data_IF_823231793318
#
_entry.id   IF_823231793318
#
_cell.length_a   1.000
_cell.length_b   1.000
_cell.length_c   1.000
_cell.angle_alpha   90.00
_cell.angle_beta   90.00
_cell.angle_gamma   90.00
#
_symmetry.space_group_name_H-M   'P 1'
#
loop_
_entity.id
_entity.type
_entity.pdbx_description
1 polymer ?
#
# COMPACT_ATOMS: atom_id res chain seq x y z
N UNK A 1 -19.35 -22.99 -11.29
CA UNK A 1 -18.57 -22.44 -9.94
C UNK A 1 -18.13 -21.45 -9.87
N UNK A 2 -18.65 -20.36 -8.50
CA UNK A 2 -18.24 -19.22 -8.76
C UNK A 2 -17.14 -18.47 -8.15
N UNK A 3 -16.52 -18.35 -9.00
CA UNK A 3 -14.71 -17.90 -8.69
C UNK A 3 -14.74 -16.98 -7.91
N UNK A 4 -13.91 -17.08 -6.60
CA UNK A 4 -13.36 -16.46 -5.48
C UNK A 4 -13.07 -14.96 -6.48
N UNK A 5 -13.92 -14.49 -6.42
CA UNK A 5 -13.05 -12.65 -6.08
C UNK A 5 -12.34 -12.48 -5.46
N UNK A 6 -10.88 -12.30 -6.09
CA UNK A 6 -9.48 -12.50 -4.69
C UNK A 6 -9.68 -11.00 -4.50
N UNK A 7 -10.09 -10.77 -3.50
CA UNK A 7 -9.85 -9.45 -2.59
C UNK A 7 -8.81 -9.08 -2.28
N UNK A 8 -8.07 -7.76 -2.88
CA UNK A 8 -7.24 -7.12 -2.72
C UNK A 8 -6.82 -7.06 -0.91
N UNK A 9 -5.51 -8.11 -0.76
CA UNK A 9 -5.04 -8.41 0.65
C UNK A 9 -5.04 -6.39 1.08
N UNK A 10 -5.27 -6.38 2.46
CA UNK A 10 -4.94 -4.92 3.22
C UNK A 10 -3.21 -4.96 3.18
N UNK A 11 -2.72 -4.03 3.34
CA UNK A 11 -1.07 -3.70 3.34
C UNK A 11 -0.86 -4.65 5.13
N UNK A 12 -1.45 -4.60 5.55
CA UNK A 12 -1.37 -5.96 6.88
C UNK A 12 -0.92 -7.06 6.51
N UNK A 13 -2.18 -7.73 5.68
CA UNK A 13 -1.83 -8.71 5.60
C UNK A 13 -0.99 -9.42 4.26
N UNK A 14 -0.46 -8.31 3.78
CA UNK A 14 0.49 -8.63 3.01
C UNK A 14 2.30 -8.80 3.53
N UNK A 15 2.17 -8.07 4.91
CA UNK A 15 3.78 -8.41 5.74
C UNK A 15 3.64 -9.62 6.45
N UNK A 16 2.21 -10.72 6.38
CA UNK A 16 2.40 -11.62 6.96
C UNK A 16 2.78 -12.76 6.15
N UNK A 17 2.98 -12.86 5.40
CA UNK A 17 3.58 -14.11 4.64
C UNK A 17 4.89 -14.73 4.96
N UNK A 18 5.84 -13.90 5.51
CA UNK A 18 7.38 -13.95 5.75
C UNK A 18 7.77 -13.81 7.20
N UNK A 19 7.03 -14.33 8.18
CA UNK A 19 7.65 -14.47 9.53
C UNK A 19 7.46 -15.35 10.16
N UNK A 20 8.55 -15.57 11.39
CA UNK A 20 8.04 -16.62 12.91
C UNK A 20 7.84 -15.19 13.56
N UNK A 21 7.94 -14.03 13.21
CA UNK A 21 7.49 -13.08 14.83
C UNK A 21 6.22 -12.14 13.92
N UNK A 22 4.93 -12.44 15.10
CA UNK A 22 3.77 -12.30 14.33
C UNK A 22 3.52 -10.69 14.79
N UNK A 23 4.24 -9.42 15.14
CA UNK A 23 4.09 -8.34 15.49
C UNK A 23 6.13 -7.77 15.56
N UNK A 24 6.24 -6.37 14.87
CA UNK A 24 7.44 -6.13 14.90
C UNK A 24 7.43 -5.47 16.76
N UNK A 25 8.71 -4.94 16.91
CA UNK A 25 9.66 -4.28 17.94
C UNK A 25 9.34 -2.83 17.97
N UNK A 26 9.41 -2.14 19.07
CA UNK A 26 9.67 -0.83 18.77
C UNK A 26 10.54 -0.03 17.63
N UNK A 27 11.81 -0.54 18.22
CA UNK A 27 12.88 -0.17 17.35
C UNK A 27 13.01 -0.37 16.06
N UNK A 28 12.24 -1.14 16.13
CA UNK A 28 12.17 -1.98 13.71
C UNK A 28 10.98 -0.90 13.12
N UNK A 29 10.13 -0.43 13.84
CA UNK A 29 9.04 0.35 13.62
C UNK A 29 10.08 1.28 13.62
N UNK A 30 10.75 2.31 14.46
CA UNK A 30 11.48 3.44 14.00
C UNK A 30 12.15 3.42 12.96
N UNK A 31 13.28 2.25 12.94
CA UNK A 31 14.22 2.28 12.08
C UNK A 31 13.53 2.34 10.55
N UNK A 32 12.06 1.08 10.43
CA UNK A 32 11.25 1.69 9.16
C UNK A 32 11.39 2.92 8.74
N UNK A 33 10.36 3.69 10.21
CA UNK A 33 10.35 4.97 9.86
C UNK A 33 11.03 6.12 9.45
N UNK A 34 12.32 5.76 9.91
CA UNK A 34 13.63 6.79 9.65
C UNK A 34 13.90 6.44 8.21
N UNK A 35 13.95 5.18 7.75
CA UNK A 35 14.48 4.92 6.50
C UNK A 35 13.40 4.82 5.18
N UNK A 36 12.67 5.02 5.90
CA UNK A 36 11.04 5.22 4.38
C UNK A 36 10.89 6.43 3.98
N UNK A 37 10.57 6.35 2.68
CA UNK A 37 10.47 7.74 2.13
C UNK A 37 9.34 8.29 2.33
N UNK A 38 8.81 9.53 2.69
CA UNK A 38 7.78 10.05 3.05
C UNK A 38 6.37 9.36 2.16
N UNK A 39 6.33 9.41 0.55
CA UNK A 39 5.45 8.93 0.15
C UNK A 39 4.82 7.40 0.69
N UNK A 40 5.64 6.99 1.17
CA UNK A 40 5.72 5.64 1.20
C UNK A 40 5.02 5.42 3.00
N UNK A 41 5.44 6.34 4.06
CA UNK A 41 4.38 6.58 5.12
C UNK A 41 3.35 6.77 4.72
N UNK A 42 3.05 8.18 4.31
CA UNK A 42 1.84 8.76 3.99
C UNK A 42 0.72 7.48 3.31
N UNK A 43 0.89 6.11 3.04
CA UNK A 43 0.50 5.25 2.90
C UNK A 43 0.34 4.24 3.43
N UNK A 44 1.50 4.26 4.34
CA UNK A 44 1.43 3.24 5.56
C UNK A 44 0.84 3.55 6.85
N UNK A 45 0.74 4.79 7.12
CA UNK A 45 -0.28 5.34 7.96
C UNK A 45 -1.29 5.29 7.94
N UNK A 46 -1.93 5.61 6.56
CA UNK A 46 -3.16 5.14 6.13
C UNK A 46 -3.62 4.12 5.90
N UNK A 47 -2.68 3.10 6.11
CA UNK A 47 -3.03 1.75 5.61
C UNK A 47 -3.81 1.34 4.12
N UNK A 48 -3.83 2.38 3.88
CA UNK A 48 -3.99 1.62 2.26
C UNK A 48 -3.57 2.94 0.76
N UNK A 49 -3.76 2.29 -0.35
CA UNK A 49 -2.97 2.58 -1.89
C UNK A 49 -4.07 3.31 -2.46
N UNK A 50 -3.22 4.37 -2.46
CA UNK A 50 -4.44 4.91 -3.51
C UNK A 50 -4.12 5.22 -5.21
N UNK A 51 -4.93 4.20 -5.83
CA UNK A 51 -4.98 3.58 -7.55
C UNK A 51 -6.17 4.15 -8.08
N UNK A 52 -5.67 4.92 -9.14
CA UNK A 52 -6.43 5.97 -10.25
C UNK A 52 -7.68 4.89 -10.65
N UNK A 53 -8.91 5.47 -10.64
CA UNK A 53 -10.47 4.59 -11.14
C UNK A 53 -10.05 4.41 -12.89
N UNK A 54 -10.83 3.86 -13.48
CA UNK A 54 -10.74 3.64 -14.83
C UNK A 54 -11.45 4.95 -15.57
N UNK A 55 -12.19 5.65 -14.74
CA UNK A 55 -12.44 6.87 -15.28
C UNK A 55 -11.61 7.91 -15.51
N UNK A 56 -10.54 8.07 -14.31
CA UNK A 56 -9.74 8.56 -14.57
C UNK A 56 -8.59 8.38 -15.64
N UNK A 57 -8.11 7.32 -15.81
CA UNK A 57 -6.63 7.29 -16.31
C UNK A 57 -7.36 6.11 -17.87
N UNK A 58 -8.62 5.82 -18.04
CA UNK A 58 -8.95 4.91 -18.79
C UNK A 58 -8.56 3.41 -18.34
N UNK A 59 -8.73 2.32 -19.66
CA UNK A 59 -8.51 1.22 -19.67
C UNK A 59 -7.33 1.18 -20.45
N UNK A 60 -6.67 0.45 -20.49
CA UNK A 60 -5.32 -0.40 -21.28
C UNK A 60 -4.56 -1.61 -21.02
N UNK A 61 -4.66 -2.39 -21.45
CA UNK A 61 -3.84 -3.91 -21.10
C UNK A 61 -2.83 -4.04 -21.73
N UNK A 62 -1.93 -4.08 -21.00
CA UNK A 62 -0.48 -3.83 -20.91
C UNK A 62 0.14 -5.72 -21.42
N UNK A 63 -0.80 -6.63 -21.17
CA UNK A 63 -0.45 -7.96 -21.73
C UNK A 63 -1.57 -9.15 -21.67
N UNK A 64 -1.24 -10.23 -21.94
CA UNK A 64 -2.38 -10.86 -21.72
C UNK A 64 -1.30 -12.53 -21.34
N UNK A 65 -1.72 -12.88 -19.92
CA UNK A 65 -0.94 -13.70 -19.50
C UNK A 65 -1.54 -15.05 -19.64
N UNK A 66 -0.69 -16.02 -19.57
CA UNK A 66 -0.93 -17.53 -19.94
C UNK A 66 -2.45 -18.11 -20.14
N UNK A 67 -2.87 -17.37 -18.97
CA UNK A 67 -4.48 -18.35 -19.12
C UNK A 67 -5.48 -16.95 -19.66
N UNK A 68 -4.89 -16.44 -20.41
CA UNK A 68 -5.58 -15.65 -21.53
C UNK A 68 -6.03 -14.34 -21.19
N UNK A 69 -6.21 -14.16 -20.06
CA UNK A 69 -6.78 -12.80 -19.81
C UNK A 69 -5.89 -11.53 -19.84
N UNK A 70 -6.50 -10.77 -20.13
CA UNK A 70 -6.23 -9.23 -20.48
C UNK A 70 -5.53 -9.07 -18.87
N UNK A 71 -3.83 -8.28 -18.94
CA UNK A 71 -3.98 -8.02 -17.51
C UNK A 71 -3.43 -6.34 -17.71
N UNK A 72 -4.08 -5.89 -16.71
CA UNK A 72 -3.70 -3.94 -16.30
C UNK A 72 -3.02 -3.96 -14.83
N UNK A 73 -2.21 -2.84 -15.53
CA UNK A 73 -1.12 -2.93 -14.27
C UNK A 73 -1.38 -0.95 -14.14
N UNK A 74 -1.81 -0.74 -12.44
CA UNK A 74 -1.57 0.67 -12.08
C UNK A 74 -1.24 0.95 -11.01
N UNK A 75 -0.73 2.14 -11.47
CA UNK A 75 0.74 2.23 -10.07
C UNK A 75 -0.09 3.52 -9.03
N UNK A 76 -0.06 2.89 -7.80
CA UNK A 76 -0.87 3.96 -6.61
C UNK A 76 0.22 5.31 -7.08
N UNK A 77 -1.04 6.42 -6.81
CA UNK A 77 -0.15 7.58 -7.56
C UNK A 77 0.02 8.12 -6.72
N UNK A 78 0.04 7.96 -4.89
CA UNK A 78 0.92 8.31 -4.03
C UNK A 78 2.16 7.97 -4.05
N UNK A 79 2.21 6.72 -3.50
CA UNK A 79 3.76 6.41 -3.15
C UNK A 79 4.56 5.51 -4.51
N UNK A 80 4.00 5.49 -5.99
CA UNK A 80 4.77 5.37 -6.74
C UNK A 80 5.59 3.92 -7.09
N UNK A 81 5.07 3.09 -5.71
CA UNK A 81 5.97 2.04 -5.59
C UNK A 81 4.88 0.79 -5.76
N UNK A 82 3.45 1.12 -5.33
CA UNK A 82 2.77 -0.03 -4.97
C UNK A 82 1.60 -0.33 -6.69
N UNK A 83 2.27 -1.25 -7.28
CA UNK A 83 1.55 -1.61 -8.51
C UNK A 83 0.36 -2.51 -8.39
N UNK A 84 -0.71 -2.34 -8.03
CA UNK A 84 -2.21 -3.49 -8.75
C UNK A 84 -2.21 -3.66 -10.23
N UNK A 85 -1.82 -4.82 -9.90
CA UNK A 85 -2.29 -5.76 -11.01
C UNK A 85 -3.55 -5.96 -11.33
N UNK A 86 -4.42 -6.23 -12.59
CA UNK A 86 -5.71 -6.53 -12.24
C UNK A 86 -5.73 -7.69 -13.64
N UNK A 87 -6.20 -8.77 -13.54
CA UNK A 87 -6.93 -9.62 -14.61
C UNK A 87 -7.79 -9.34 -15.37
N UNK A 88 -8.34 -9.69 -15.91
CA UNK A 88 -9.58 -9.38 -16.95
C UNK A 88 -10.07 -9.79 -18.04
N UNK A 89 -10.89 -10.92 -18.20
CA UNK A 89 -11.54 -11.56 -19.03
C UNK A 89 -12.79 -10.88 -19.97
N UNK A 90 -12.16 -11.01 -21.10
CA UNK A 90 -12.93 -10.39 -22.33
C UNK A 90 -13.81 -11.61 -22.98
N UNK A 91 -15.15 -11.05 -23.00
CA UNK A 91 -16.58 -12.09 -23.57
C UNK A 91 -17.06 -11.68 -24.14
N UNK A 92 -18.07 -12.38 -25.35
CA UNK A 92 -18.94 -11.79 -26.17
C UNK A 92 -20.23 -11.89 -25.27
N UNK A 93 -20.64 -10.85 -25.59
CA UNK A 93 -22.45 -10.67 -25.21
C UNK A 93 -23.73 -9.85 -26.50
N UNK A 94 -23.78 -11.18 -26.93
CA UNK A 94 -24.39 -10.60 -28.70
C UNK A 94 -23.26 -10.47 -29.71
N UNK A 95 -23.87 -8.82 -29.84
CA UNK A 95 -22.39 -8.34 -30.81
C UNK A 95 -21.79 -7.64 -30.14
N UNK A 96 -21.63 -7.79 -28.72
CA UNK A 96 -20.53 -6.26 -27.61
C UNK A 96 -19.35 -7.16 -27.08
N UNK A 97 -18.32 -6.95 -27.22
CA UNK A 97 -17.50 -6.94 -26.76
C UNK A 97 -17.82 -6.42 -24.74
N UNK A 98 -17.61 -7.55 -23.69
CA UNK A 98 -17.38 -7.14 -22.34
C UNK A 98 -15.90 -7.79 -22.09
N UNK A 99 -15.84 -6.57 -20.56
CA UNK A 99 -14.74 -7.24 -20.09
C UNK A 99 -15.49 -7.16 -18.32
N UNK A 100 -14.85 -8.65 -17.82
CA UNK A 100 -15.05 -8.39 -16.38
C UNK A 100 -13.69 -8.80 -15.74
N UNK A 101 -13.71 -8.01 -14.20
CA UNK A 101 -12.26 -8.22 -13.84
C UNK A 101 -12.81 -9.83 -12.77
N UNK A 102 -11.46 -10.55 -13.01
CA UNK A 102 -11.52 -11.81 -12.30
C UNK A 102 -11.03 -12.01 -11.32
N UNK A 103 -9.35 -11.55 -11.03
CA UNK A 103 -8.65 -11.19 -9.89
C UNK A 103 -7.60 -9.75 -9.82
N UNK A 104 -7.61 -9.44 -8.93
CA UNK A 104 -6.37 -7.99 -8.51
C UNK A 104 -5.44 -8.57 -7.65
N UNK A 105 -3.91 -8.18 -7.85
CA UNK A 105 -2.97 -8.62 -6.97
C UNK A 105 -2.57 -7.57 -7.02
N UNK A 106 -1.61 -7.58 -5.51
CA UNK A 106 -0.65 -6.34 -5.56
C UNK A 106 1.00 -6.83 -5.47
N UNK A 107 1.82 -5.97 -6.09
CA UNK A 107 3.24 -6.02 -6.29
C UNK A 107 3.85 -4.44 -5.82
N UNK A 108 5.07 -4.85 -5.43
CA UNK A 108 5.89 -3.81 -4.75
C UNK A 108 7.38 -3.51 -5.93
N UNK A 109 7.51 -2.44 -6.44
CA UNK A 109 8.59 -2.16 -7.50
C UNK A 109 9.61 -1.24 -6.02
N UNK A 110 11.07 -1.53 -6.54
CA UNK A 110 12.23 -0.96 -5.71
C UNK A 110 12.03 0.49 -6.01
N UNK A 111 11.96 1.24 -5.35
CA UNK A 111 11.95 2.79 -5.55
C UNK A 111 13.82 2.98 -6.56
N UNK A 112 13.85 3.88 -7.10
CA UNK A 112 15.24 4.36 -7.79
C UNK A 112 16.35 4.66 -6.83
N UNK A 113 16.02 5.27 -5.61
CA UNK A 113 16.89 5.23 -4.50
C UNK A 113 17.45 4.38 -3.32
N UNK A 114 16.60 2.51 -4.41
CA UNK A 114 16.42 1.58 -3.38
C UNK A 114 15.37 1.33 -2.50
N UNK A 115 14.52 2.61 -2.36
CA UNK A 115 13.27 2.76 -1.54
C UNK A 115 12.46 1.24 -1.63
N UNK A 116 12.18 0.48 -0.48
CA UNK A 116 11.18 -0.39 -0.25
C UNK A 116 9.96 -0.30 0.74
N UNK A 117 8.78 -0.26 0.18
CA UNK A 117 7.69 -0.39 0.30
C UNK A 117 7.41 -1.06 1.72
N UNK A 118 7.73 -2.47 1.52
CA UNK A 118 7.47 -2.93 3.01
C UNK A 118 8.85 -3.31 3.45
N UNK A 119 8.60 -3.56 4.99
CA UNK A 119 9.49 -3.42 5.96
C UNK A 119 10.52 -4.91 5.64
N UNK A 120 12.16 -4.75 5.76
CA UNK A 120 12.56 -5.71 5.62
C UNK A 120 11.89 -7.56 6.38
N UNK A 121 12.27 -8.46 5.66
CA UNK A 121 12.21 -9.79 6.18
C UNK A 121 12.10 -9.66 7.98
N UNK A 122 11.95 -10.49 8.89
CA UNK A 122 12.52 -10.87 9.77
C UNK A 122 11.84 -9.25 11.07
N UNK A 123 11.39 -8.79 10.55
CA UNK A 123 11.03 -7.01 11.47
C UNK A 123 9.69 -7.74 12.17
N UNK A 124 8.56 -8.44 11.36
CA UNK A 124 7.41 -8.89 11.95
C UNK A 124 6.07 -7.98 11.34
N UNK A 125 4.82 -8.22 11.76
CA UNK A 125 3.75 -7.26 10.99
C UNK A 125 4.11 -5.77 11.53
N UNK A 126 4.07 -4.25 10.89
CA UNK A 126 3.45 -3.13 11.11
C UNK A 126 2.49 -2.66 10.84
N UNK A 127 1.28 -2.03 12.15
CA UNK A 127 0.18 -1.37 11.91
C UNK A 127 0.11 -0.03 11.46
N UNK A 128 -0.58 0.28 10.39
CA UNK A 128 -1.04 1.45 10.45
C UNK A 128 -0.93 2.65 11.67
N UNK A 129 -1.38 2.27 12.77
CA UNK A 129 -1.40 2.87 14.33
C UNK A 129 0.01 2.90 14.55
N UNK A 130 1.11 1.40 14.68
CA UNK A 130 2.33 2.00 15.04
C UNK A 130 3.20 3.40 14.15
N UNK A 131 3.28 2.69 12.88
CA UNK A 131 3.88 3.53 11.96
C UNK A 131 3.22 5.01 12.18
N UNK A 132 2.34 5.39 12.25
CA UNK A 132 1.47 6.80 12.78
C UNK A 132 2.17 6.91 14.61
N UNK A 133 2.10 6.08 15.44
CA UNK A 133 2.55 6.71 16.80
C UNK A 133 4.40 7.06 16.60
N UNK A 134 5.09 6.33 15.35
CA UNK A 134 6.16 6.45 15.55
C UNK A 134 6.70 7.81 14.75
N UNK A 135 5.99 7.79 13.32
CA UNK A 135 6.13 9.55 13.24
C UNK A 135 5.66 10.62 14.05
N UNK A 136 4.72 10.21 14.58
CA UNK A 136 4.01 11.45 15.09
C UNK A 136 5.50 11.83 16.50
N UNK A 137 5.95 10.79 17.50
CA UNK A 137 6.89 10.63 18.24
C UNK A 137 8.50 11.11 17.52
N UNK A 138 8.75 11.11 16.02
CA UNK A 138 9.53 12.09 15.69
C UNK A 138 9.41 13.32 15.43
N UNK A 139 7.96 13.83 14.74
CA UNK A 139 7.65 15.10 14.57
C UNK A 139 7.73 15.84 16.08
N UNK A 140 7.61 15.27 17.02
CA UNK A 140 7.85 15.70 18.21
C UNK A 140 8.70 15.65 19.10
N UNK A 141 9.74 15.44 18.92
CA UNK A 141 10.81 14.68 19.47
C UNK A 141 11.51 15.95 20.19
N UNK A 142 11.64 16.96 19.75
CA UNK A 142 12.27 18.13 20.34
C UNK A 142 11.32 18.94 21.10
N UNK A 143 9.79 18.72 20.95
CA UNK A 143 9.17 19.30 21.98
C UNK A 143 9.12 18.60 23.25
N UNK A 144 9.31 19.29 24.21
CA UNK A 144 8.33 18.92 25.69
C UNK A 144 7.02 19.26 25.44
N UNK A 145 6.86 18.06 25.99
CA UNK A 145 5.01 17.89 26.53
C UNK A 145 4.38 19.51 27.19
N UNK A 146 5.44 20.47 28.39
CA UNK A 146 5.22 21.50 28.60
C UNK A 146 4.85 22.61 27.61
N UNK A 147 5.59 22.40 26.70
CA UNK A 147 5.48 23.55 24.90
C UNK A 147 4.40 22.49 24.53
N UNK A 148 4.39 21.52 24.45
CA UNK A 148 3.13 21.16 23.64
C UNK A 148 1.56 21.52 24.49
N UNK A 149 1.82 21.61 25.44
CA UNK A 149 0.55 22.43 26.38
C UNK A 149 0.16 23.41 26.19
N UNK A 150 1.46 24.17 26.46
CA UNK A 150 1.48 26.03 26.31
C UNK A 150 0.51 26.48 24.67
N UNK A 151 1.26 25.83 24.00
CA UNK A 151 0.61 26.03 22.27
C UNK A 151 -0.87 25.52 22.28
N UNK A 152 -1.45 25.01 22.93
CA UNK A 152 -2.87 24.79 22.43
C UNK A 152 -3.93 25.50 23.79
N UNK A 153 -3.55 26.55 24.17
CA UNK A 153 -4.36 27.30 25.16
C UNK A 153 -4.36 27.93 23.82
N UNK A 154 -5.33 29.02 23.57
CA UNK A 154 -6.08 29.45 22.69
C UNK A 154 -5.64 30.60 22.87
N UNK A 155 -4.87 31.72 22.25
CA UNK A 155 -4.82 32.96 22.79
C UNK A 155 -5.67 33.76 22.94
N UNK A 156 -6.21 34.40 23.91
CA UNK A 156 -7.25 35.16 24.55
C UNK A 156 -7.57 36.34 23.51
#
# INVERSE_FOLDING_TARGET
>A
MAESATHLSSIQGEQCHDTERARATEDAIDDYVESASEWVLACRERGVHEFPTIKEIGIAFTAVNRDGLFVREVLCTRCGLAVRTENWEGFKRGRRSRFRKVSSDLRYLKGRNGERYLAPPGQGRMTPRQIADAIASKVLHDQSLVELRKSLKPSE
#
